data_IF_245205524099
#
_entry.id   IF_245205524099
#
_cell.length_a   1.000
_cell.length_b   1.000
_cell.length_c   1.000
_cell.angle_alpha   90.00
_cell.angle_beta   90.00
_cell.angle_gamma   90.00
#
_symmetry.space_group_name_H-M   'P 1'
#
loop_
_entity.id
_entity.type
_entity.pdbx_description
1 polymer ?
#
# COMPACT_ATOMS: atom_id res chain seq x y z
N UNK A 1 5.29 13.47 37.81
CA UNK A 1 4.01 12.45 37.01
C UNK A 1 4.78 11.26 35.98
N UNK A 2 5.30 10.39 36.41
CA UNK A 2 5.97 9.75 35.89
C UNK A 2 5.22 8.92 34.56
N UNK A 3 5.59 8.96 33.31
CA UNK A 3 5.62 8.10 32.89
C UNK A 3 5.37 7.12 32.61
N UNK A 4 4.17 5.98 32.85
CA UNK A 4 4.55 4.51 32.77
C UNK A 4 4.94 4.18 31.46
N UNK A 5 6.24 3.84 31.25
CA UNK A 5 6.69 3.15 30.39
C UNK A 5 5.84 1.55 30.65
N UNK A 6 4.86 1.73 29.67
CA UNK A 6 3.94 0.66 29.18
C UNK A 6 5.21 -0.57 28.76
N UNK A 7 5.00 -1.74 29.29
CA UNK A 7 5.94 -2.84 28.92
C UNK A 7 5.92 -3.00 27.41
N UNK A 8 7.53 -3.11 26.76
CA UNK A 8 7.10 -3.69 25.36
C UNK A 8 6.46 -4.43 24.85
N UNK A 9 5.89 -4.13 24.19
CA UNK A 9 4.92 -5.03 23.35
C UNK A 9 5.45 -6.26 22.80
N UNK A 10 4.90 -7.97 23.12
CA UNK A 10 5.60 -8.68 22.44
C UNK A 10 6.32 -8.89 21.06
N UNK A 11 6.91 -9.24 20.69
CA UNK A 11 7.49 -9.23 19.31
C UNK A 11 6.56 -9.93 18.17
N UNK A 12 5.58 -11.42 18.59
CA UNK A 12 4.72 -11.70 18.26
C UNK A 12 3.71 -11.25 18.41
N UNK A 13 3.16 -10.69 18.93
CA UNK A 13 1.73 -9.51 18.85
C UNK A 13 2.22 -8.72 17.66
N UNK A 14 3.18 -7.72 17.81
CA UNK A 14 3.74 -6.85 17.03
C UNK A 14 3.55 -7.05 15.16
N UNK A 15 4.21 -8.71 15.34
CA UNK A 15 4.00 -9.43 14.42
C UNK A 15 2.73 -9.96 13.51
N UNK A 16 1.47 -10.27 14.25
CA UNK A 16 0.33 -10.60 13.66
C UNK A 16 -0.63 -9.11 13.66
N UNK A 17 -0.27 -7.98 14.58
CA UNK A 17 -0.71 -6.84 14.05
C UNK A 17 0.00 -6.14 12.39
N UNK A 18 1.30 -6.51 12.41
CA UNK A 18 1.54 -5.97 10.81
C UNK A 18 1.09 -6.58 9.86
N UNK A 19 0.74 -8.40 9.86
CA UNK A 19 0.38 -9.38 8.52
C UNK A 19 -1.35 -9.04 8.68
N UNK A 20 -1.90 -9.00 9.44
CA UNK A 20 -3.10 -8.12 9.54
C UNK A 20 -3.31 -6.66 8.51
N UNK A 21 -2.21 -5.69 8.55
CA UNK A 21 -2.17 -4.63 7.96
C UNK A 21 -1.87 -5.05 6.29
N UNK A 22 -2.34 -4.63 5.22
CA UNK A 22 -2.00 -4.99 3.91
C UNK A 22 -1.34 -3.94 3.57
N UNK A 23 0.10 -4.81 2.68
CA UNK A 23 1.67 -4.47 2.84
C UNK A 23 1.19 -3.14 1.78
N UNK A 24 0.28 -2.38 0.93
CA UNK A 24 0.12 -1.05 0.54
C UNK A 24 0.28 -0.11 1.23
N UNK A 25 -0.06 -0.49 2.69
CA UNK A 25 0.13 0.72 3.71
C UNK A 25 1.48 1.39 3.91
N UNK A 26 2.91 0.50 3.14
CA UNK A 26 4.32 1.07 3.68
C UNK A 26 4.17 2.12 2.38
N UNK A 27 3.80 2.47 1.41
CA UNK A 27 3.44 3.57 0.90
C UNK A 27 2.54 4.51 1.49
N UNK A 28 2.77 6.40 1.26
CA UNK A 28 1.63 7.04 1.58
C UNK A 28 0.42 6.89 0.24
N UNK A 29 -0.46 7.56 0.76
CA UNK A 29 -1.41 7.49 -0.21
C UNK A 29 -1.22 8.59 -1.08
N UNK A 30 -1.10 8.75 -2.41
CA UNK A 30 -1.21 9.69 -3.52
C UNK A 30 -1.90 10.63 -3.64
N UNK A 31 -3.92 9.68 -3.15
CA UNK A 31 -5.06 10.18 -3.40
C UNK A 31 -5.01 11.62 -2.53
N UNK A 32 -5.68 12.69 -3.10
CA UNK A 32 -5.37 14.05 -2.69
C UNK A 32 -6.51 14.50 -1.39
N UNK A 33 -7.55 13.78 -1.22
CA UNK A 33 -8.93 13.60 -0.02
C UNK A 33 -7.78 12.88 1.04
N UNK A 34 -7.46 12.07 0.90
CA UNK A 34 -6.78 11.31 1.56
C UNK A 34 -5.36 11.78 2.48
N UNK A 35 -4.27 11.73 1.72
CA UNK A 35 -2.93 11.98 1.75
C UNK A 35 -2.71 11.24 2.90
N UNK A 36 -3.25 9.98 3.65
CA UNK A 36 -2.46 9.34 4.78
C UNK A 36 -1.31 8.76 4.18
N UNK A 37 -0.77 8.62 5.57
CA UNK A 37 0.82 8.88 5.61
C UNK A 37 1.05 6.99 5.80
N UNK A 38 2.40 6.81 5.37
CA UNK A 38 3.34 5.33 5.54
C UNK A 38 2.95 4.73 6.95
N UNK A 39 2.31 3.84 6.96
CA UNK A 39 1.31 3.08 7.99
C UNK A 39 0.35 3.23 8.37
N UNK A 40 -0.11 4.62 8.08
CA UNK A 40 -1.68 4.93 8.43
C UNK A 40 -2.71 4.44 7.48
N UNK A 41 -3.96 4.47 8.14
CA UNK A 41 -5.03 3.65 7.48
C UNK A 41 -5.63 4.68 6.61
N UNK A 42 -6.03 4.43 5.34
CA UNK A 42 -6.72 5.27 4.41
C UNK A 42 -8.02 5.91 5.53
N UNK A 43 -8.54 6.84 5.30
CA UNK A 43 -9.99 7.48 6.04
C UNK A 43 -10.93 8.30 4.55
N UNK A 44 -11.69 8.65 4.45
CA UNK A 44 -13.07 8.97 3.84
C UNK A 44 -12.64 10.77 4.36
N UNK A 45 -12.47 11.72 3.71
CA UNK A 45 -12.48 13.06 4.18
C UNK A 45 -13.83 13.33 4.56
N UNK A 46 -14.42 13.08 4.24
CA UNK A 46 -15.96 13.80 4.18
C UNK A 46 -16.46 13.17 5.71
N UNK A 47 -16.23 12.05 5.68
CA UNK A 47 -17.03 11.66 6.78
C UNK A 47 -15.79 10.75 8.05
N UNK A 48 -14.76 10.72 7.83
CA UNK A 48 -14.02 10.48 8.87
C UNK A 48 -13.70 9.17 8.72
N UNK A 49 -14.38 7.91 8.30
CA UNK A 49 -14.10 7.06 8.08
C UNK A 49 -13.37 6.53 7.76
N UNK A 50 -12.69 5.39 8.75
CA UNK A 50 -11.52 4.01 8.21
C UNK A 50 -12.18 3.56 6.70
N UNK A 51 -10.91 3.76 6.22
CA UNK A 51 -11.43 2.57 4.96
C UNK A 51 -11.02 1.20 5.19
N UNK A 52 -11.66 0.28 5.08
CA UNK A 52 -11.07 -1.60 5.56
C UNK A 52 -9.73 -2.31 4.37
N UNK A 53 -10.13 -1.37 3.15
CA UNK A 53 -8.86 -1.68 2.41
C UNK A 53 -8.54 -0.45 1.66
N UNK A 54 -6.60 -0.07 1.32
CA UNK A 54 -6.67 0.96 0.92
C UNK A 54 -7.15 1.77 -0.13
N UNK A 55 -7.01 2.61 -0.37
CA UNK A 55 -7.21 3.57 -2.00
C UNK A 55 -6.57 2.53 -2.80
N UNK A 56 -7.51 2.57 -4.14
CA UNK A 56 -6.82 1.80 -5.42
C UNK A 56 -5.52 2.73 -5.74
N UNK A 57 -5.10 3.99 -5.56
CA UNK A 57 -4.01 4.74 -6.22
C UNK A 57 -3.51 4.40 -5.29
N UNK A 58 -3.27 4.22 -4.01
CA UNK A 58 -2.06 4.02 -3.12
C UNK A 58 -1.74 1.98 -3.43
N UNK A 59 -2.69 1.59 -3.82
CA UNK A 59 -2.25 0.01 -3.93
C UNK A 59 -1.89 -0.13 -5.56
N UNK A 60 -1.86 0.34 -6.42
CA UNK A 60 -1.41 0.72 -7.48
C UNK A 60 0.24 1.54 -6.95
N UNK A 61 0.16 2.47 -6.37
CA UNK A 61 1.73 3.28 -6.36
C UNK A 61 2.64 2.54 -5.47
N UNK A 62 1.98 1.41 -4.54
CA UNK A 62 2.56 0.15 -4.20
C UNK A 62 3.06 -0.72 -5.39
N UNK A 63 2.37 -1.00 -5.61
CA UNK A 63 2.65 -1.83 -6.87
C UNK A 63 3.84 -1.72 -8.01
N UNK A 64 3.63 -0.44 -8.17
CA UNK A 64 4.61 0.35 -9.25
C UNK A 64 5.85 0.02 -8.39
N UNK A 65 6.39 0.22 -7.32
CA UNK A 65 7.50 0.41 -6.33
C UNK A 65 7.93 -1.36 -6.20
N UNK A 66 7.06 -1.90 -5.95
CA UNK A 66 7.64 -3.15 -5.14
C UNK A 66 7.69 -4.69 -6.55
N UNK A 67 6.99 -4.29 -7.48
CA UNK A 67 7.40 -5.29 -8.88
C UNK A 67 7.10 -4.82 -10.33
N UNK A 68 8.15 -5.20 -10.93
CA UNK A 68 7.58 -5.72 -12.55
C UNK A 68 6.41 -5.99 -12.85
N UNK A 69 6.31 -5.63 -13.91
CA UNK A 69 4.58 -6.10 -14.71
C UNK A 69 4.78 -7.19 -15.46
N UNK A 70 4.66 -8.49 -15.35
CA UNK A 70 4.72 -9.69 -16.44
C UNK A 70 3.88 -9.38 -17.92
N UNK A 71 3.05 -8.21 -17.81
CA UNK A 71 1.97 -8.58 -18.54
C UNK A 71 2.25 -7.42 -19.85
N UNK A 72 3.06 -6.58 -19.47
CA UNK A 72 3.48 -5.11 -20.46
C UNK A 72 5.13 -5.24 -20.28
N UNK A 73 5.97 -6.46 -19.56
CA UNK A 73 7.39 -6.11 -18.82
C UNK A 73 7.87 -5.05 -18.56
N UNK A 74 7.33 -3.71 -18.01
CA UNK A 74 7.92 -2.79 -17.07
C UNK A 74 8.69 -2.87 -16.17
N UNK A 75 9.39 -2.31 -15.98
CA UNK A 75 10.70 -2.10 -15.08
C UNK A 75 9.62 -1.49 -13.52
N UNK A 76 10.46 -1.64 -12.24
CA UNK A 76 10.03 -0.71 -11.18
C UNK A 76 10.51 0.36 -11.35
N UNK A 77 8.63 1.08 -11.22
CA UNK A 77 8.40 2.62 -10.90
C UNK A 77 8.10 3.34 -12.12
N UNK A 78 8.20 2.35 -13.40
CA UNK A 78 7.42 2.61 -14.67
C UNK A 78 6.08 2.23 -14.43
N UNK A 79 5.36 3.18 -14.99
CA UNK A 79 3.82 3.12 -15.18
C UNK A 79 3.50 2.03 -16.66
N UNK A 80 2.32 1.32 -16.14
CA UNK A 80 2.03 -0.38 -17.41
C UNK A 80 1.23 1.22 -18.10
N UNK A 81 1.83 0.40 -19.24
CA UNK A 81 1.26 0.53 -20.63
C UNK A 81 0.58 -0.49 -22.04
N UNK A 82 -0.46 0.32 -22.29
CA UNK A 82 -1.32 -0.84 -23.43
C UNK A 82 -0.68 -0.23 -24.86
N UNK A 83 -0.05 -1.48 -24.99
CA UNK A 83 0.22 -0.75 -26.66
C UNK A 83 1.14 0.56 -26.83
N UNK A 84 2.31 0.76 -26.00
CA UNK A 84 2.84 1.99 -25.70
C UNK A 84 1.84 2.94 -25.63
N UNK A 85 1.19 2.76 -25.03
CA UNK A 85 0.10 4.34 -24.22
C UNK A 85 0.05 3.82 -22.53
N UNK A 86 0.53 5.09 -22.10
CA UNK A 86 0.27 4.93 -20.38
C UNK A 86 -0.87 4.66 -19.84
N UNK A 87 -0.78 3.75 -18.98
CA UNK A 87 -2.02 3.82 -17.99
C UNK A 87 -2.44 4.28 -16.90
N UNK A 88 -3.23 5.29 -16.20
CA UNK A 88 -3.86 6.01 -14.96
C UNK A 88 -3.54 4.75 -13.92
N UNK A 89 -3.54 3.16 -14.45
CA UNK A 89 -4.13 2.40 -13.55
C UNK A 89 -2.93 1.42 -13.34
N UNK A 90 -2.27 -0.13 -12.64
CA UNK A 90 -1.50 -0.52 -12.60
C UNK A 90 -2.04 -2.26 -13.01
N UNK A 91 -1.79 -2.52 -14.07
CA UNK A 91 -2.12 -4.11 -14.47
C UNK A 91 -2.59 -4.67 -13.13
N UNK A 92 -3.50 -5.39 -12.93
CA UNK A 92 -4.02 -6.79 -11.58
C UNK A 92 -2.66 -7.60 -11.82
N UNK A 93 -2.15 -7.96 -13.10
CA UNK A 93 -0.80 -9.58 -12.85
C UNK A 93 0.05 -8.25 -11.78
N UNK A 94 0.47 -7.10 -12.16
CA UNK A 94 1.22 -6.24 -11.31
C UNK A 94 1.26 -6.56 -9.65
N UNK A 95 0.39 -6.38 -9.60
CA UNK A 95 -0.07 -6.26 -8.20
C UNK A 95 -0.29 -7.56 -7.41
N UNK A 96 -0.59 -8.62 -8.09
CA UNK A 96 -0.70 -9.78 -7.63
C UNK A 96 1.11 -10.49 -7.45
N UNK A 97 1.65 -9.98 -8.59
CA UNK A 97 3.30 -10.28 -8.45
C UNK A 97 3.86 -9.08 -6.94
N UNK A 98 3.36 -8.23 -6.89
CA UNK A 98 3.86 -7.52 -5.51
C UNK A 98 3.30 -8.00 -4.12
N UNK A 99 2.00 -8.96 -4.16
CA UNK A 99 1.71 -9.43 -3.21
C UNK A 99 2.54 -10.74 -2.93
N UNK A 100 3.01 -11.39 -3.72
CA UNK A 100 3.63 -12.57 -4.13
C UNK A 100 5.15 -12.34 -3.66
N UNK A 101 5.70 -10.93 -3.78
CA UNK A 101 6.78 -10.60 -3.75
C UNK A 101 6.94 -10.28 -1.97
N UNK A 102 5.96 -10.04 -1.36
CA UNK A 102 5.53 -10.00 0.14
C UNK A 102 5.04 -10.55 0.67
N UNK A 103 4.81 -11.71 0.22
CA UNK A 103 4.12 -12.85 1.15
C UNK A 103 5.16 -13.47 1.89
#
# INVERSE_FOLDING_TARGET
MGHHQGAPMPATLRHGFRARAHPARSVPCPHEHCRARAHQSCIVRVNGRVLAKPHDSRISLWALTTACCPECQVGLGTPCHKDGVALAYVHPRRVQEAKETLA
#
